data_IF_199615980791
#
_entry.id   IF_199615980791
#
_cell.length_a   1.000
_cell.length_b   1.000
_cell.length_c   1.000
_cell.angle_alpha   90.00
_cell.angle_beta   90.00
_cell.angle_gamma   90.00
#
_symmetry.space_group_name_H-M   'P 1'
#
loop_
_entity.id
_entity.type
_entity.pdbx_description
1 polymer ?
#
# COMPACT_ATOMS: atom_id res chain seq x y z
N UNK A 1 -4.22 21.63 -8.91
CA UNK A 1 -5.50 20.68 -9.84
C UNK A 1 -5.48 19.30 -10.16
N UNK A 2 -6.42 18.72 -9.04
CA UNK A 2 -6.37 17.27 -8.73
C UNK A 2 -7.95 17.04 -9.52
N UNK A 3 -8.20 16.28 -10.60
CA UNK A 3 -9.28 15.48 -11.40
C UNK A 3 -8.83 14.09 -11.89
N UNK A 4 -9.14 13.16 -10.94
CA UNK A 4 -10.16 12.15 -11.86
C UNK A 4 -11.05 11.55 -10.84
N UNK A 5 -12.46 11.65 -11.49
CA UNK A 5 -13.77 11.71 -10.67
C UNK A 5 -14.35 10.28 -11.23
N UNK A 6 -14.69 9.11 -10.82
CA UNK A 6 -15.10 8.43 -11.59
C UNK A 6 -14.12 7.20 -12.18
N UNK A 7 -13.57 6.33 -11.92
CA UNK A 7 -13.34 4.89 -12.76
C UNK A 7 -12.43 3.59 -11.39
N UNK A 8 -13.38 3.51 -10.03
CA UNK A 8 -12.07 3.35 -9.10
C UNK A 8 -12.18 2.21 -8.67
N UNK A 9 -12.74 1.00 -9.19
CA UNK A 9 -12.63 -0.26 -9.37
C UNK A 9 -11.89 -0.59 -10.18
N UNK A 10 -11.76 -0.35 -11.25
CA UNK A 10 -10.68 -0.84 -11.99
C UNK A 10 -9.14 -0.01 -11.97
N UNK A 11 -9.00 1.21 -11.49
CA UNK A 11 -7.39 1.70 -11.42
C UNK A 11 -6.72 0.41 -10.35
N UNK A 12 -7.54 -0.02 -9.43
CA UNK A 12 -6.63 -0.74 -8.70
C UNK A 12 -7.35 -2.01 -8.88
N UNK A 13 -7.54 -2.83 -9.47
CA UNK A 13 -7.35 -4.39 -10.49
C UNK A 13 -6.36 -3.89 -11.61
N UNK A 14 -6.51 -2.86 -12.74
CA UNK A 14 -5.39 -3.06 -13.26
C UNK A 14 -4.08 -2.77 -12.62
N UNK A 15 -3.69 -1.92 -11.54
CA UNK A 15 -2.69 -2.16 -10.58
C UNK A 15 -1.68 -3.78 -9.80
N UNK A 16 -2.92 -3.93 -9.86
CA UNK A 16 -2.72 -5.49 -9.00
C UNK A 16 -2.25 -6.25 -10.32
N UNK A 17 -2.63 -6.19 -11.53
CA UNK A 17 -2.59 -7.05 -12.37
C UNK A 17 -1.14 -6.68 -13.28
N UNK A 18 -0.41 -5.12 -13.02
CA UNK A 18 0.45 -4.81 -13.48
C UNK A 18 1.98 -4.57 -12.43
N UNK A 19 1.86 -5.02 -10.84
CA UNK A 19 2.24 -5.60 -10.16
C UNK A 19 2.83 -7.03 -10.22
N UNK A 20 2.02 -7.50 -10.80
CA UNK A 20 1.81 -9.34 -11.07
C UNK A 20 2.42 -9.38 -12.25
N UNK A 21 2.59 -9.03 -13.13
CA UNK A 21 2.92 -8.99 -14.65
C UNK A 21 4.66 -8.47 -14.46
N UNK A 22 4.91 -7.74 -13.43
CA UNK A 22 6.38 -6.43 -13.82
C UNK A 22 6.87 -6.93 -12.68
N UNK A 23 6.36 -7.56 -12.02
CA UNK A 23 7.70 -7.69 -10.33
C UNK A 23 7.48 -9.13 -10.49
N UNK A 24 8.95 -9.94 -10.78
CA UNK A 24 9.29 -11.18 -10.41
C UNK A 24 9.44 -11.64 -8.87
N UNK A 25 10.19 -10.45 -8.83
CA UNK A 25 10.93 -10.57 -6.77
C UNK A 25 9.78 -10.56 -5.71
N UNK A 26 8.47 -10.63 -5.59
CA UNK A 26 7.80 -10.28 -4.23
C UNK A 26 8.11 -10.94 -3.27
N UNK A 27 7.49 -10.30 -2.02
CA UNK A 27 7.49 -10.97 -0.51
C UNK A 27 5.73 -11.12 -0.42
N UNK A 28 5.54 -12.11 -0.69
CA UNK A 28 3.64 -12.04 -0.64
C UNK A 28 3.42 -13.58 0.35
N UNK A 29 2.53 -13.30 1.87
CA UNK A 29 1.77 -13.94 2.10
C UNK A 29 0.37 -13.54 2.33
N UNK A 30 -0.56 -14.53 2.74
CA UNK A 30 -1.89 -14.24 2.83
C UNK A 30 -2.41 -14.80 4.32
N UNK A 31 -3.10 -14.16 4.89
CA UNK A 31 -3.93 -13.88 5.97
C UNK A 31 -5.60 -13.56 6.40
N UNK A 32 -6.21 -13.51 7.41
CA UNK A 32 -7.01 -13.21 7.76
C UNK A 32 -7.28 -11.91 7.84
N UNK A 33 -8.67 -11.29 7.59
CA UNK A 33 -8.85 -10.24 7.46
C UNK A 33 -8.56 -9.30 9.07
N UNK A 34 -7.50 -8.46 8.83
CA UNK A 34 -6.84 -8.20 10.37
C UNK A 34 -6.23 -6.76 9.90
N UNK A 35 -6.54 -5.49 10.41
CA UNK A 35 -5.82 -4.38 9.96
C UNK A 35 -4.34 -4.74 11.24
N UNK A 36 -4.35 -5.73 11.92
CA UNK A 36 -3.40 -5.55 13.05
C UNK A 36 -2.22 -6.04 12.95
N UNK A 37 -2.40 -7.31 11.64
CA UNK A 37 -1.49 -7.68 10.97
C UNK A 37 -0.59 -7.08 10.34
N UNK A 38 -1.27 -6.35 9.13
CA UNK A 38 -0.68 -4.87 8.05
C UNK A 38 0.17 -4.28 9.48
N UNK A 39 -0.72 -3.54 10.27
CA UNK A 39 0.47 -2.62 11.15
C UNK A 39 1.55 -3.50 11.78
N UNK A 40 0.75 -4.70 12.46
CA UNK A 40 2.12 -5.38 12.65
C UNK A 40 3.89 -5.75 12.00
N UNK A 41 3.35 -5.71 10.77
CA UNK A 41 3.99 -5.95 9.40
C UNK A 41 5.12 -5.11 9.08
N UNK A 42 4.17 -3.59 8.91
CA UNK A 42 4.70 -2.40 8.70
C UNK A 42 5.89 -2.05 10.24
N UNK A 43 4.92 -2.38 11.66
CA UNK A 43 5.78 -1.85 12.29
C UNK A 43 7.33 -2.75 12.72
N UNK A 44 6.90 -4.05 12.76
CA UNK A 44 8.07 -4.84 13.16
C UNK A 44 9.08 -5.39 12.31
N UNK A 45 8.48 -5.35 10.99
CA UNK A 45 9.20 -6.58 9.57
C UNK A 45 9.68 -5.03 8.82
N UNK A 46 8.97 -4.34 8.05
CA UNK A 46 9.23 -3.49 6.96
C UNK A 46 10.34 -2.66 7.82
N UNK A 47 9.72 -1.38 8.61
CA UNK A 47 10.50 -0.57 9.42
C UNK A 47 11.62 -0.51 9.46
N UNK A 48 11.96 -1.29 10.25
CA UNK A 48 13.01 -1.46 10.74
C UNK A 48 14.89 -2.06 10.11
N UNK A 49 13.99 -2.19 8.87
CA UNK A 49 14.89 -3.20 7.64
C UNK A 49 14.81 -1.96 6.57
N UNK A 50 14.78 -0.81 6.57
CA UNK A 50 14.49 0.16 5.42
C UNK A 50 15.37 0.98 5.84
N UNK A 51 16.42 0.93 4.93
CA UNK A 51 17.50 2.13 5.00
C UNK A 51 17.37 4.01 5.00
N UNK A 52 18.06 4.54 5.77
CA UNK A 52 17.59 6.07 5.73
C UNK A 52 17.41 6.63 4.19
N UNK A 53 17.98 6.30 3.56
CA UNK A 53 17.66 6.27 2.05
C UNK A 53 16.55 6.01 0.82
N UNK A 54 16.10 5.07 1.70
CA UNK A 54 14.76 4.80 1.25
C UNK A 54 13.37 5.17 1.57
N UNK A 55 14.08 5.82 3.45
CA UNK A 55 12.87 6.72 3.90
C UNK A 55 12.76 8.11 3.46
N UNK A 56 13.56 8.40 2.79
CA UNK A 56 13.54 9.63 2.35
C UNK A 56 12.56 9.94 0.70
N UNK A 57 12.41 8.46 0.10
CA UNK A 57 11.58 8.32 -0.90
C UNK A 57 10.17 9.05 -1.03
N UNK A 58 10.26 9.80 -2.05
CA UNK A 58 8.82 9.67 -2.51
C UNK A 58 7.61 8.26 -2.56
N UNK A 59 6.32 8.08 -2.13
CA UNK A 59 5.57 7.78 -2.54
C UNK A 59 4.24 7.81 -2.86
N UNK A 60 3.48 7.43 -3.70
CA UNK A 60 1.85 7.49 -3.69
C UNK A 60 1.34 6.36 -2.57
N UNK A 61 0.64 7.36 -1.29
CA UNK A 61 -0.50 6.58 -0.65
C UNK A 61 -1.28 6.63 -1.16
N UNK A 62 -1.95 5.84 -1.36
CA UNK A 62 -3.42 5.72 -1.66
C UNK A 62 -4.32 5.35 -0.78
N UNK A 63 -5.61 6.45 -0.66
CA UNK A 63 -7.07 6.53 0.32
C UNK A 63 -8.30 6.61 -0.25
N UNK A 64 -9.26 6.08 0.21
CA UNK A 64 -10.40 6.48 0.59
C UNK A 64 -10.92 8.00 0.34
N UNK A 65 -11.15 8.27 -0.60
CA UNK A 65 -11.69 9.96 -0.37
C UNK A 65 -13.06 9.87 -0.12
N UNK A 66 -14.14 10.09 0.16
CA UNK A 66 -15.48 9.83 0.29
C UNK A 66 -15.88 8.66 -0.21
N UNK A 67 -15.90 8.30 -1.31
CA UNK A 67 -16.69 7.42 -2.55
C UNK A 67 -15.66 6.97 -3.74
N UNK A 68 -14.52 7.82 -3.84
CA UNK A 68 -13.91 7.44 -4.67
C UNK A 68 -12.26 7.21 -4.31
N UNK A 69 -11.08 6.91 -5.37
CA UNK A 69 -9.59 6.51 -4.39
C UNK A 69 -9.59 7.75 -4.87
N UNK A 70 -8.61 8.54 -3.94
CA UNK A 70 -7.35 9.43 -3.90
C UNK A 70 -6.25 8.78 -3.70
N UNK A 71 -5.16 9.76 -4.29
CA UNK A 71 -3.39 9.61 -3.85
C UNK A 71 -3.06 10.77 -3.04
N UNK A 72 -2.27 10.52 -2.28
CA UNK A 72 -1.23 11.90 -1.92
C UNK A 72 0.28 11.40 -2.18
N UNK A 73 1.27 12.10 -2.60
CA UNK A 73 2.59 12.14 -2.74
C UNK A 73 2.98 12.60 -1.78
N UNK A 74 3.52 11.68 -0.55
CA UNK A 74 4.34 12.06 0.62
C UNK A 74 5.69 11.28 0.74
N UNK A 75 6.55 11.63 1.66
CA UNK A 75 7.64 10.36 1.68
C UNK A 75 7.59 9.41 2.28
N UNK A 76 7.91 8.13 2.62
CA UNK A 76 7.98 6.88 3.01
C UNK A 76 7.88 7.11 4.50
N UNK A 77 9.28 7.87 5.29
CA UNK A 77 9.03 8.09 6.45
C UNK A 77 7.97 8.73 6.88
N UNK A 78 7.35 9.53 6.48
CA UNK A 78 6.24 10.76 6.65
C UNK A 78 4.96 9.60 6.79
N UNK A 79 4.65 8.78 5.89
CA UNK A 79 3.67 7.59 5.59
C UNK A 79 3.61 6.83 6.88
N UNK A 80 5.15 6.28 7.04
CA UNK A 80 5.17 5.07 7.98
C UNK A 80 5.44 5.84 9.52
N UNK A 81 5.72 7.22 9.60
CA UNK A 81 5.87 7.91 11.00
C UNK A 81 4.53 7.35 12.05
N UNK A 82 3.33 7.13 11.92
CA UNK A 82 2.16 6.32 12.48
C UNK A 82 1.70 5.37 12.01
N UNK A 83 2.12 4.43 11.93
CA UNK A 83 1.12 3.26 10.74
C UNK A 83 -0.47 2.76 11.39
N UNK A 84 -0.63 2.73 12.70
CA UNK A 84 -1.86 2.95 13.00
C UNK A 84 -2.46 3.70 12.39
N UNK A 85 -2.39 4.94 12.44
CA UNK A 85 -3.14 6.31 11.86
C UNK A 85 -2.84 5.76 9.89
N UNK A 86 -1.89 5.75 9.92
CA UNK A 86 -1.62 5.18 8.28
C UNK A 86 -2.94 4.27 7.46
N UNK A 87 -2.54 3.21 8.57
CA UNK A 87 -3.37 1.84 7.89
C UNK A 87 -5.18 2.28 8.28
N UNK A 88 -5.45 3.07 8.97
CA UNK A 88 -6.80 3.35 9.37
C UNK A 88 -7.60 4.68 8.29
N UNK A 89 -6.49 5.13 7.95
CA UNK A 89 -6.71 6.71 7.28
C UNK A 89 -7.06 5.74 5.69
N UNK A 90 -6.07 4.72 5.33
CA UNK A 90 -6.81 4.40 3.83
C UNK A 90 -7.97 3.52 3.24
N UNK A 91 -8.49 3.57 4.29
CA UNK A 91 -9.89 2.86 4.28
C UNK A 91 -9.71 1.30 4.35
N UNK A 92 -8.67 0.24 4.38
CA UNK A 92 -8.55 -1.09 4.39
C UNK A 92 -9.47 -1.34 5.45
N UNK A 93 -9.37 -0.96 6.56
CA UNK A 93 -9.87 -1.87 7.70
C UNK A 93 -11.67 -1.73 7.38
N UNK A 94 -11.82 -1.07 7.06
CA UNK A 94 -13.65 -0.72 6.58
C UNK A 94 -14.00 -1.55 5.21
N UNK A 95 -12.88 -2.09 4.64
CA UNK A 95 -13.56 -3.22 3.69
C UNK A 95 -13.88 -2.04 2.29
N UNK A 96 -13.49 -1.13 2.48
CA UNK A 96 -13.95 0.21 1.22
C UNK A 96 -13.24 0.73 -0.04
N UNK A 97 -11.30 -0.44 0.46
CA UNK A 97 -10.04 0.19 -0.07
C UNK A 97 -9.21 -0.90 -0.13
N UNK A 98 -8.26 -1.50 -0.58
CA UNK A 98 -7.26 -1.76 -0.82
C UNK A 98 -6.33 -1.20 0.22
N UNK A 99 -4.90 -1.49 0.88
CA UNK A 99 -3.76 -1.27 1.56
C UNK A 99 -2.71 -0.89 -0.31
N UNK A 100 -2.82 0.82 -0.19
CA UNK A 100 -1.35 0.60 -1.51
C UNK A 100 -0.37 2.15 -1.29
N UNK A 101 0.51 1.35 -1.12
CA UNK A 101 1.56 2.71 -0.86
C UNK A 101 2.84 2.19 -1.91
N UNK A 102 3.08 2.80 -3.07
CA UNK A 102 3.77 2.52 -3.47
C UNK A 102 4.96 3.54 -3.95
N UNK A 103 6.12 3.44 -4.66
CA UNK A 103 6.82 4.59 -5.70
C UNK A 103 6.04 4.92 -7.43
N UNK A 104 6.08 5.96 -6.94
CA UNK A 104 5.98 6.39 -8.46
C UNK A 104 6.05 5.59 -9.84
N UNK A 105 7.85 5.45 -9.93
CA UNK A 105 8.05 4.74 -10.30
C UNK A 105 8.07 3.05 -11.06
N UNK A 106 7.28 2.48 -9.57
CA UNK A 106 7.07 1.30 -9.43
C UNK A 106 7.90 0.50 -8.94
N UNK A 107 9.22 1.25 -8.11
CA UNK A 107 10.56 0.49 -8.22
C UNK A 107 10.54 -0.42 -6.31
N UNK A 108 9.80 0.39 -6.07
CA UNK A 108 9.14 -0.24 -4.45
C UNK A 108 7.37 -0.20 -4.78
N UNK A 109 7.16 -1.34 -3.06
CA UNK A 109 5.87 -1.06 -2.76
C UNK A 109 5.25 -1.78 -1.55
N UNK A 110 4.44 -1.63 -1.35
CA UNK A 110 3.64 -2.04 0.00
C UNK A 110 2.25 -2.52 -0.12
N UNK A 111 2.06 -3.52 -0.52
CA UNK A 111 0.00 -3.87 -0.90
C UNK A 111 -0.24 -4.60 0.28
N UNK A 112 -1.96 -4.16 0.19
CA UNK A 112 -2.39 -5.21 0.99
C UNK A 112 -3.87 -5.40 0.13
N UNK A 113 -3.76 -6.60 -0.64
CA UNK A 113 -5.32 -6.72 -1.69
C UNK A 113 -6.42 -7.79 -0.82
N UNK A 114 -7.31 -7.51 -0.68
CA UNK A 114 -8.76 -7.83 0.09
C UNK A 114 -8.79 -8.58 -0.83
N UNK A 115 -9.30 -10.33 -0.42
CA UNK A 115 -10.27 -11.18 -0.95
C UNK A 115 -11.62 -11.58 -0.11
N UNK A 116 -12.26 -12.09 -0.52
CA UNK A 116 -13.66 -12.55 -0.22
C UNK A 116 -13.42 -13.21 1.19
N UNK A 117 -12.61 -13.88 1.75
CA UNK A 117 -12.31 -14.75 3.06
C UNK A 117 -10.85 -14.35 3.64
N UNK A 118 -9.85 -13.64 3.06
CA UNK A 118 -8.57 -13.05 2.98
C UNK A 118 -7.71 -12.16 2.63
N UNK A 119 -6.75 -11.56 3.05
CA UNK A 119 -6.30 -10.64 2.55
C UNK A 119 -4.24 -11.29 2.16
N UNK A 120 -4.08 -10.46 1.12
CA UNK A 120 -3.07 -10.87 0.57
C UNK A 120 -1.99 -9.79 0.91
N UNK A 121 -0.81 -9.82 1.89
CA UNK A 121 0.36 -8.94 1.70
C UNK A 121 1.15 -8.78 0.78
N UNK A 122 1.42 -7.94 0.20
CA UNK A 122 2.56 -7.82 -1.32
C UNK A 122 3.55 -6.97 -0.55
N UNK A 123 5.00 -7.18 -1.00
CA UNK A 123 5.97 -6.11 -1.07
C UNK A 123 7.14 -5.79 -1.45
N UNK A 124 7.60 -5.59 -2.67
CA UNK A 124 8.85 -5.47 -3.76
C UNK A 124 9.82 -4.54 -3.40
N UNK A 125 10.66 -4.98 -3.90
CA UNK A 125 12.20 -3.68 -4.17
C UNK A 125 12.78 -3.07 -2.54
N UNK A 126 11.87 -3.38 -1.41
CA UNK A 126 12.36 -2.54 -0.16
C UNK A 126 13.44 -2.30 -0.02
N UNK A 127 14.04 -3.74 -0.09
CA UNK A 127 15.38 -4.34 0.49
C UNK A 127 16.63 -4.19 -0.52
N UNK A 128 16.55 -3.47 -1.84
CA UNK A 128 17.54 -3.69 -2.23
C UNK A 128 17.98 -2.32 -2.54
#
# INVERSE_FOLDING_TARGET
MILITRLTSNLLEQLFIRIDRAIDYKNEFKFEHSPEIVKEQLSKYIIPLLSPTKLDSEVLLFHLNYRETGAINITLKDALKNVDWLVDFTGYPIGRMDFVLIEPNYSFGICVERWEYQDTFISWGLFK
#
